data_IF_112319028544
#
_entry.id   IF_112319028544
#
_cell.length_a   1.000
_cell.length_b   1.000
_cell.length_c   1.000
_cell.angle_alpha   90.00
_cell.angle_beta   90.00
_cell.angle_gamma   90.00
#
_symmetry.space_group_name_H-M   'P 1'
#
loop_
_entity.id
_entity.type
_entity.pdbx_description
1 polymer ?
#
# COMPACT_ATOMS: atom_id res chain seq x y z
N UNK A 1 1.37 10.53 -9.65
CA UNK A 1 1.46 10.06 -11.90
C UNK A 1 1.03 8.52 -11.47
N UNK A 2 0.00 8.70 -12.50
CA UNK A 2 -0.06 7.31 -12.16
C UNK A 2 1.05 6.09 -13.30
N UNK A 3 1.63 5.42 -12.46
CA UNK A 3 2.96 4.90 -13.23
C UNK A 3 2.39 3.61 -14.33
N UNK A 4 3.26 3.30 -15.22
CA UNK A 4 2.47 2.40 -16.40
C UNK A 4 2.88 1.11 -15.78
N UNK A 5 1.33 0.71 -16.53
CA UNK A 5 0.67 -0.60 -15.50
C UNK A 5 1.37 -1.94 -16.28
N UNK A 6 2.12 -2.64 -15.60
CA UNK A 6 3.29 -3.37 -16.29
C UNK A 6 3.10 -5.09 -15.14
N UNK A 7 3.89 -6.10 -16.00
CA UNK A 7 3.65 -7.07 -15.35
C UNK A 7 4.51 -6.68 -13.74
N UNK A 8 4.27 -7.42 -12.70
CA UNK A 8 5.53 -7.43 -11.50
C UNK A 8 6.18 -8.51 -11.13
N UNK A 9 5.76 -9.99 -11.74
CA UNK A 9 5.84 -11.25 -11.52
C UNK A 9 5.24 -12.05 -12.30
N UNK A 10 5.92 -13.35 -12.48
CA UNK A 10 5.18 -14.50 -13.14
C UNK A 10 5.65 -15.59 -11.94
N UNK A 11 4.40 -16.60 -11.80
CA UNK A 11 4.62 -17.63 -10.82
C UNK A 11 3.77 -18.99 -11.52
N UNK A 12 4.86 -19.78 -11.54
CA UNK A 12 4.35 -20.95 -12.53
C UNK A 12 4.13 -21.74 -10.95
N UNK A 13 2.85 -22.57 -11.40
CA UNK A 13 2.16 -23.65 -10.53
C UNK A 13 2.24 -24.74 -11.03
N UNK A 14 2.82 -25.57 -9.93
CA UNK A 14 2.68 -27.01 -10.56
C UNK A 14 1.69 -28.05 -9.52
N UNK A 15 0.54 -28.15 -9.64
CA UNK A 15 -0.37 -28.78 -9.01
C UNK A 15 -1.07 -29.80 -9.39
N UNK A 16 -1.40 -31.08 -8.86
CA UNK A 16 -1.41 -32.63 -9.05
C UNK A 16 -2.06 -33.87 -8.48
N UNK A 17 -2.36 -34.79 -8.73
CA UNK A 17 -2.50 -35.28 -7.69
C UNK A 17 -1.73 -36.40 -6.48
N UNK A 18 -0.74 -35.54 -6.30
CA UNK A 18 0.02 -35.29 -4.87
C UNK A 18 -0.08 -34.06 -4.27
N UNK A 19 -0.10 -33.46 -5.29
CA UNK A 19 -0.67 -31.79 -3.88
C UNK A 19 -1.98 -31.10 -4.55
N UNK A 20 -2.62 -30.97 -3.27
CA UNK A 20 -4.21 -30.46 -3.16
C UNK A 20 -4.31 -29.10 -3.35
N UNK A 21 -3.17 -28.49 -2.64
CA UNK A 21 -3.30 -27.03 -2.52
C UNK A 21 -2.08 -26.56 -2.49
N UNK A 22 -1.63 -25.97 -3.12
CA UNK A 22 -0.41 -24.75 -3.65
C UNK A 22 -0.68 -23.36 -2.74
N UNK A 23 -0.22 -22.62 -1.96
CA UNK A 23 -0.43 -21.48 -1.99
C UNK A 23 1.26 -21.10 -2.10
N UNK A 24 1.33 -19.50 -3.30
CA UNK A 24 2.60 -19.13 -3.52
C UNK A 24 2.24 -17.35 -3.58
N UNK A 25 3.22 -17.06 -2.51
CA UNK A 25 3.49 -15.90 -2.43
C UNK A 25 4.71 -14.95 -3.57
N UNK A 26 3.61 -13.93 -4.30
CA UNK A 26 4.09 -13.38 -5.29
C UNK A 26 4.98 -11.89 -4.94
N UNK A 27 5.92 -11.93 -4.57
CA UNK A 27 6.47 -10.65 -4.89
C UNK A 27 7.19 -9.38 -5.72
N UNK A 28 6.97 -8.50 -5.75
CA UNK A 28 6.91 -7.27 -6.79
C UNK A 28 8.39 -7.21 -7.05
N UNK A 29 9.49 -7.35 -6.20
CA UNK A 29 10.60 -7.28 -6.82
C UNK A 29 11.51 -8.43 -5.38
N UNK A 30 12.68 -8.08 -6.38
CA UNK A 30 13.42 -9.79 -5.68
C UNK A 30 14.07 -8.78 -4.56
N UNK A 31 14.00 -7.70 -4.83
CA UNK A 31 14.83 -7.40 -2.99
C UNK A 31 13.40 -6.88 -2.22
N UNK A 32 12.09 -7.85 -2.32
CA UNK A 32 10.83 -7.04 -1.78
C UNK A 32 10.25 -5.72 -1.31
N UNK A 33 10.94 -4.74 -1.90
CA UNK A 33 10.86 -3.19 -1.61
C UNK A 33 10.03 -2.81 -2.25
N UNK A 34 10.00 -3.17 -3.63
CA UNK A 34 9.06 -2.13 -4.62
C UNK A 34 7.32 -2.58 -4.07
N UNK A 35 6.94 -1.41 -4.56
CA UNK A 35 5.23 -1.07 -4.06
C UNK A 35 4.54 -1.19 -5.10
N UNK A 36 3.18 -1.69 -5.27
CA UNK A 36 2.40 -1.90 -6.42
C UNK A 36 1.06 -1.82 -5.51
N UNK A 37 -0.13 -1.29 -6.80
CA UNK A 37 -1.51 -0.35 -6.18
C UNK A 37 -1.89 -1.73 -7.38
N UNK A 38 -2.83 -1.41 -7.17
CA UNK A 38 -4.61 -2.01 -8.57
C UNK A 38 -3.67 -3.67 -9.24
N UNK A 39 -3.32 -4.36 -8.37
CA UNK A 39 -3.37 -5.30 -8.87
C UNK A 39 -4.00 -6.43 -9.30
N UNK A 40 -3.39 -7.31 -10.42
CA UNK A 40 -4.36 -8.28 -10.97
C UNK A 40 -3.75 -9.13 -11.37
N UNK A 41 -4.49 -10.63 -11.29
CA UNK A 41 -3.84 -11.42 -11.84
C UNK A 41 -4.37 -11.38 -13.55
N UNK A 42 -3.53 -11.97 -14.24
CA UNK A 42 -3.60 -12.55 -15.35
C UNK A 42 -3.50 -14.10 -15.69
N UNK A 43 -4.33 -14.37 -16.05
CA UNK A 43 -3.99 -16.62 -16.44
C UNK A 43 -3.72 -16.11 -17.60
N UNK A 44 -2.07 -16.65 -17.42
CA UNK A 44 -1.44 -16.99 -18.95
C UNK A 44 -1.97 -18.89 -19.43
N UNK A 45 -1.82 -19.69 -17.99
CA UNK A 45 -2.47 -20.79 -18.68
C UNK A 45 -3.10 -21.28 -17.16
N UNK A 46 -4.28 -21.75 -17.49
CA UNK A 46 -4.95 -22.34 -16.25
C UNK A 46 -4.53 -23.82 -15.65
N UNK A 47 -4.88 -23.95 -14.65
CA UNK A 47 -5.01 -25.24 -14.14
C UNK A 47 -6.55 -26.07 -14.95
N UNK A 48 -7.29 -25.56 -15.28
CA UNK A 48 -8.33 -25.86 -15.63
C UNK A 48 -8.82 -25.71 -17.58
N UNK A 49 -7.26 -25.81 -17.65
CA UNK A 49 -6.88 -25.82 -19.41
C UNK A 49 -6.98 -27.24 -19.85
N UNK A 50 -7.16 -28.27 -19.18
CA UNK A 50 -7.78 -29.84 -19.52
C UNK A 50 -8.43 -29.94 -20.01
N UNK A 51 -9.32 -31.05 -20.28
CA UNK A 51 -10.62 -31.78 -20.83
C UNK A 51 -11.92 -31.49 -19.32
N UNK A 52 -10.91 -31.63 -18.56
CA UNK A 52 -11.96 -31.15 -17.27
C UNK A 52 -11.46 -30.21 -16.38
N UNK A 53 -12.75 -29.41 -15.44
CA UNK A 53 -11.98 -28.72 -14.62
C UNK A 53 -11.66 -29.44 -13.32
N UNK A 54 -10.56 -28.91 -12.83
CA UNK A 54 -9.94 -29.32 -11.84
C UNK A 54 -9.84 -29.14 -10.73
N UNK A 55 -9.84 -27.72 -10.74
CA UNK A 55 -9.71 -26.66 -9.31
C UNK A 55 -10.20 -25.50 -9.38
N UNK A 56 -9.91 -24.83 -8.22
CA UNK A 56 -10.01 -23.23 -8.26
C UNK A 56 -9.13 -22.70 -8.09
N UNK A 57 -8.73 -21.27 -9.03
CA UNK A 57 -7.68 -20.47 -8.94
C UNK A 57 -7.80 -18.88 -8.42
N UNK A 58 -7.18 -18.62 -6.95
CA UNK A 58 -7.64 -17.17 -6.70
C UNK A 58 -6.86 -16.43 -6.33
N UNK A 59 -6.65 -15.19 -6.17
CA UNK A 59 -5.74 -14.27 -6.25
C UNK A 59 -6.17 -12.99 -5.01
N UNK A 60 -5.15 -12.74 -4.38
CA UNK A 60 -5.52 -11.88 -2.74
C UNK A 60 -4.23 -10.62 -2.60
N UNK A 61 -4.46 -9.77 -2.96
CA UNK A 61 -3.86 -9.01 -2.70
C UNK A 61 -3.24 -8.50 -1.08
N UNK A 62 -2.38 -9.07 -0.53
CA UNK A 62 -1.62 -9.21 1.10
C UNK A 62 -1.25 -8.15 1.34
N UNK A 63 -0.77 -7.48 0.72
CA UNK A 63 0.31 -5.86 0.92
C UNK A 63 0.54 -5.63 -0.37
N UNK A 64 1.05 -3.77 0.40
CA UNK A 64 1.56 -3.08 -1.18
C UNK A 64 2.97 -3.57 -1.67
N UNK A 65 3.59 -4.81 -1.25
CA UNK A 65 4.53 -5.31 -1.47
C UNK A 65 4.88 -7.05 -2.29
N UNK A 66 3.69 -7.41 -2.17
CA UNK A 66 3.28 -8.98 -2.50
C UNK A 66 1.66 -9.34 -2.41
N UNK A 67 1.46 -10.01 -3.78
CA UNK A 67 0.03 -10.74 -3.39
C UNK A 67 0.68 -12.10 -2.93
N UNK A 68 -0.73 -13.02 -3.14
CA UNK A 68 -0.99 -14.61 -2.87
C UNK A 68 -1.65 -14.67 -4.39
N UNK A 69 -1.14 -15.96 -4.65
CA UNK A 69 -1.57 -17.26 -5.39
C UNK A 69 -2.19 -18.45 -4.96
N UNK A 70 -3.57 -18.86 -4.68
CA UNK A 70 -3.96 -20.14 -4.07
C UNK A 70 -4.62 -20.61 -4.67
N UNK A 71 -4.01 -21.67 -5.34
CA UNK A 71 -4.57 -23.09 -6.29
C UNK A 71 -5.04 -24.11 -5.32
N UNK A 72 -6.14 -24.72 -5.53
CA UNK A 72 -6.84 -25.85 -5.48
C UNK A 72 -7.43 -26.99 -5.83
N UNK A 73 -7.02 -27.77 -5.75
CA UNK A 73 -7.75 -28.75 -6.36
C UNK A 73 -8.57 -29.80 -6.07
N UNK A 74 -9.76 -30.04 -6.72
CA UNK A 74 -11.02 -30.78 -5.88
C UNK A 74 -10.31 -32.02 -5.47
N UNK A 75 -10.91 -32.57 -4.44
CA UNK A 75 -10.70 -34.04 -3.92
C UNK A 75 -11.28 -34.53 -4.97
N UNK A 76 -12.13 -34.46 -5.56
CA UNK A 76 -12.46 -35.26 -6.78
C UNK A 76 -12.00 -36.61 -7.58
N UNK A 77 -10.71 -35.70 -7.93
CA UNK A 77 -9.64 -35.74 -8.55
C UNK A 77 -9.18 -37.28 -8.11
N UNK A 78 -8.22 -37.69 -7.36
CA UNK A 78 -7.63 -37.99 -6.59
C UNK A 78 -8.38 -39.53 -6.48
N UNK A 79 -9.55 -39.78 -6.27
CA UNK A 79 -10.91 -40.65 -6.01
C UNK A 79 -11.06 -41.04 -7.03
N UNK A 80 -10.90 -40.66 -8.38
CA UNK A 80 -11.98 -41.07 -9.07
C UNK A 80 -10.51 -41.80 -9.85
N UNK A 81 -9.57 -41.58 -10.09
CA UNK A 81 -8.25 -41.77 -10.36
C UNK A 81 -7.89 -43.08 -9.91
N UNK A 82 -8.05 -42.93 -8.49
CA UNK A 82 -7.76 -44.46 -7.40
C UNK A 82 -8.82 -45.36 -7.71
N UNK A 83 -10.73 -45.08 -8.06
CA UNK A 83 -11.32 -45.84 -7.88
C UNK A 83 -11.19 -46.36 -9.29
N UNK A 84 -10.74 -45.73 -10.36
CA UNK A 84 -10.01 -46.31 -12.00
C UNK A 84 -9.36 -47.04 -11.90
N UNK A 85 -8.35 -47.12 -10.71
CA UNK A 85 -7.53 -47.89 -10.47
C UNK A 85 -7.56 -49.19 -10.12
N UNK A 86 -8.62 -49.00 -9.52
CA UNK A 86 -8.85 -50.65 -8.55
C UNK A 86 -10.15 -50.97 -9.71
N UNK A 87 -10.86 -50.70 -10.45
CA UNK A 87 -11.56 -51.13 -11.28
C UNK A 87 -10.94 -51.34 -12.29
N UNK A 88 -9.64 -51.25 -12.92
CA UNK A 88 -8.30 -51.84 -13.96
C UNK A 88 -8.47 -53.34 -13.17
N UNK A 89 -7.78 -52.72 -12.02
CA UNK A 89 -7.29 -54.21 -11.30
C UNK A 89 -7.95 -55.27 -10.56
N UNK A 90 -9.58 -54.78 -10.64
CA UNK A 90 -10.62 -56.08 -10.29
C UNK A 90 -11.05 -56.73 -11.45
N UNK A 91 -10.87 -55.84 -12.89
CA UNK A 91 -11.31 -56.39 -14.22
C UNK A 91 -10.14 -57.58 -14.20
N UNK A 92 -8.86 -57.23 -13.65
CA UNK A 92 -7.88 -58.36 -14.01
C UNK A 92 -8.12 -60.09 -13.56
N UNK A 93 -9.32 -59.98 -12.36
CA UNK A 93 -9.55 -60.73 -11.78
C UNK A 93 -10.80 -61.61 -12.44
N UNK A 94 -11.69 -60.96 -13.33
CA UNK A 94 -12.59 -61.29 -13.78
C UNK A 94 -12.07 -62.18 -15.16
N UNK A 95 -12.20 -63.66 -14.80
CA UNK A 95 -11.99 -64.75 -16.12
C UNK A 95 -12.33 -64.28 -17.30
N UNK A 96 -12.23 -64.19 -18.83
CA UNK A 96 -12.20 -63.73 -19.80
C UNK A 96 -13.38 -65.09 -20.24
N UNK A 97 -14.66 -64.99 -19.44
CA UNK A 97 -15.47 -65.64 -20.12
C UNK A 97 -15.94 -65.61 -21.75
N UNK A 98 -15.90 -66.79 -22.00
CA UNK A 98 -16.06 -67.06 -23.38
C UNK A 98 -17.76 -67.47 -23.37
N UNK A 99 -18.26 -66.11 -23.83
CA UNK A 99 -19.55 -66.35 -23.92
C UNK A 99 -20.18 -67.20 -25.35
N UNK A 100 -19.85 -68.50 -25.68
CA UNK A 100 -19.97 -69.09 -26.92
C UNK A 100 -21.01 -68.99 -26.93
N UNK A 101 -21.62 -68.08 -27.84
CA UNK A 101 -22.72 -67.93 -28.26
C UNK A 101 -22.70 -69.00 -29.80
N UNK A 102 -23.97 -69.94 -29.70
CA UNK A 102 -23.75 -70.76 -31.14
C UNK A 102 -24.15 -70.21 -32.27
N UNK A 103 -23.20 -70.09 -32.94
CA UNK A 103 -23.13 -68.99 -34.62
C UNK A 103 -22.72 -68.03 -34.33
N UNK A 104 -21.30 -67.41 -34.88
CA UNK A 104 -20.75 -66.08 -35.44
C UNK A 104 -20.84 -65.27 -34.31
N UNK A 105 -20.61 -65.26 -33.34
CA UNK A 105 -20.19 -64.64 -32.21
C UNK A 105 -18.71 -64.25 -31.98
N UNK A 106 -18.68 -62.74 -32.17
CA UNK A 106 -17.03 -62.22 -31.48
C UNK A 106 -16.98 -62.75 -30.27
N UNK A 107 -15.83 -62.83 -30.33
CA UNK A 107 -15.12 -63.18 -28.07
C UNK A 107 -15.18 -61.67 -27.98
N UNK A 108 -15.94 -60.80 -27.24
CA UNK A 108 -15.62 -59.57 -26.52
C UNK A 108 -15.25 -60.51 -25.38
N UNK A 109 -13.79 -60.34 -24.69
CA UNK A 109 -13.68 -59.67 -23.14
C UNK A 109 -13.85 -58.87 -22.75
N UNK A 110 -15.05 -59.26 -21.60
CA UNK A 110 -15.40 -57.67 -21.21
C UNK A 110 -14.66 -57.90 -20.10
N UNK A 111 -13.69 -58.84 -19.34
CA UNK A 111 -12.78 -57.59 -18.92
C UNK A 111 -11.59 -57.04 -19.58
N UNK A 112 -11.28 -57.57 -20.31
CA UNK A 112 -10.92 -56.15 -21.29
C UNK A 112 -11.32 -54.87 -21.61
N UNK A 113 -12.57 -55.31 -21.47
CA UNK A 113 -13.41 -53.61 -22.26
C UNK A 113 -13.20 -52.51 -20.61
N UNK A 114 -13.56 -53.53 -19.88
CA UNK A 114 -13.64 -52.61 -18.19
C UNK A 114 -12.23 -52.25 -18.02
N UNK A 115 -11.14 -53.15 -18.20
CA UNK A 115 -9.66 -52.47 -18.32
C UNK A 115 -9.32 -51.19 -19.31
N UNK A 116 -9.68 -51.76 -20.45
CA UNK A 116 -9.55 -50.34 -21.66
C UNK A 116 -10.21 -49.14 -21.41
N UNK A 117 -11.46 -48.84 -20.36
CA UNK A 117 -12.54 -48.14 -20.09
C UNK A 117 -11.81 -47.24 -18.76
N UNK A 118 -11.27 -48.41 -18.19
CA UNK A 118 -10.51 -47.64 -16.80
C UNK A 118 -9.13 -46.88 -17.46
N UNK A 119 -8.39 -47.38 -18.02
CA UNK A 119 -7.24 -46.71 -18.97
C UNK A 119 -7.51 -45.43 -19.35
N UNK A 120 -8.54 -45.45 -19.99
CA UNK A 120 -8.96 -44.44 -20.47
C UNK A 120 -9.14 -43.43 -19.84
N UNK A 121 -9.76 -43.82 -18.72
CA UNK A 121 -10.13 -42.93 -17.46
C UNK A 121 -9.18 -41.99 -16.81
N UNK A 122 -8.27 -43.17 -16.24
CA UNK A 122 -7.31 -42.65 -15.80
C UNK A 122 -6.37 -41.89 -16.86
N UNK A 123 -6.04 -42.23 -17.95
CA UNK A 123 -5.41 -40.72 -19.15
C UNK A 123 -6.03 -39.72 -18.82
N UNK A 124 -7.24 -39.78 -18.92
CA UNK A 124 -8.00 -38.24 -19.69
C UNK A 124 -7.54 -37.76 -17.51
N UNK A 125 -7.93 -38.51 -16.84
CA UNK A 125 -8.14 -37.64 -15.69
C UNK A 125 -6.04 -37.24 -15.21
N UNK A 126 -5.32 -37.83 -15.82
CA UNK A 126 -3.72 -37.48 -15.97
C UNK A 126 -3.49 -36.43 -16.85
N UNK A 127 -4.42 -35.84 -18.17
CA UNK A 127 -4.30 -35.07 -19.23
C UNK A 127 -5.06 -33.70 -18.54
N UNK A 128 -5.68 -34.15 -17.85
CA UNK A 128 -6.49 -33.07 -16.96
C UNK A 128 -5.55 -31.83 -15.80
N UNK A 129 -4.52 -32.86 -15.24
CA UNK A 129 -3.51 -32.50 -14.62
C UNK A 129 -2.80 -31.69 -15.11
N UNK A 130 -2.73 -30.11 -15.26
CA UNK A 130 -2.35 -29.10 -15.71
C UNK A 130 -1.05 -28.33 -15.14
N UNK A 131 -0.12 -28.50 -15.41
CA UNK A 131 0.77 -27.01 -15.03
C UNK A 131 -0.14 -25.41 -15.36
N UNK A 132 -0.36 -24.79 -14.49
CA UNK A 132 -0.74 -23.16 -14.49
C UNK A 132 0.36 -22.22 -14.47
N UNK A 133 0.15 -21.40 -15.14
CA UNK A 133 1.50 -20.03 -15.35
C UNK A 133 0.01 -18.71 -15.07
N UNK A 134 0.92 -18.34 -14.01
CA UNK A 134 0.11 -16.68 -13.89
C UNK A 134 1.19 -15.53 -13.65
N UNK A 135 0.86 -14.45 -14.30
CA UNK A 135 1.03 -13.23 -14.11
C UNK A 135 0.64 -12.18 -13.31
N UNK A 136 1.36 -11.56 -12.72
CA UNK A 136 0.36 -10.29 -11.58
C UNK A 136 1.32 -9.23 -12.67
N UNK A 137 -0.19 -8.50 -12.38
CA UNK A 137 -0.02 -7.09 -13.36
C UNK A 137 -0.38 -6.12 -12.77
N UNK A 138 0.50 -4.89 -12.07
CA UNK A 138 0.10 -3.96 -11.37
C UNK A 138 0.60 -2.45 -11.40
N UNK A 139 0.67 -1.34 -11.04
CA UNK A 139 0.85 -0.18 -11.14
C UNK A 139 2.07 0.23 -9.92
N UNK A 140 3.25 0.13 -10.14
CA UNK A 140 4.36 0.33 -9.51
C UNK A 140 4.39 1.75 -9.20
N UNK A 141 4.43 2.19 -7.49
CA UNK A 141 4.01 3.46 -7.05
C UNK A 141 5.29 3.69 -6.22
N UNK A 142 5.64 4.84 -5.81
CA UNK A 142 6.47 5.11 -4.71
C UNK A 142 6.55 6.35 -3.93
N UNK A 143 6.94 6.34 -2.80
CA UNK A 143 6.42 8.01 -1.70
C UNK A 143 7.63 8.72 -2.43
N UNK A 144 6.83 9.86 -2.98
CA UNK A 144 8.14 10.90 -3.41
C UNK A 144 7.05 11.98 -2.15
N UNK A 145 8.35 12.33 -1.28
CA UNK A 145 8.56 13.42 -0.55
C UNK A 145 8.66 15.28 -1.17
N UNK A 146 7.76 15.72 -1.24
CA UNK A 146 8.36 17.08 -1.33
C UNK A 146 8.49 18.14 -0.96
N UNK A 147 10.20 18.44 -1.15
CA UNK A 147 10.63 19.55 -0.11
C UNK A 147 10.30 20.79 -0.20
N UNK A 148 9.67 21.49 0.80
CA UNK A 148 8.83 23.11 0.51
C UNK A 148 10.54 24.32 0.83
N UNK A 149 10.79 24.41 0.63
CA UNK A 149 11.74 25.55 1.14
C UNK A 149 10.76 26.88 0.77
N UNK A 150 10.75 27.74 2.44
CA UNK A 150 10.30 29.11 2.09
C UNK A 150 11.76 29.96 3.06
N UNK A 151 12.03 30.67 1.90
CA UNK A 151 12.64 31.94 2.33
C UNK A 151 12.17 33.37 2.58
N UNK A 152 12.19 33.66 4.17
CA UNK A 152 11.33 35.03 4.10
C UNK A 152 12.77 36.35 4.05
N UNK A 153 12.76 36.94 3.11
CA UNK A 153 14.11 37.87 2.62
C UNK A 153 13.28 39.08 3.34
N UNK A 154 13.45 39.60 4.44
CA UNK A 154 13.48 41.40 4.17
C UNK A 154 13.90 42.29 3.25
N UNK A 155 13.09 43.05 2.49
CA UNK A 155 13.18 44.15 1.54
C UNK A 155 13.49 45.25 1.87
N UNK A 156 14.50 45.82 1.74
CA UNK A 156 15.31 47.11 1.96
C UNK A 156 16.27 47.60 3.42
N UNK A 157 16.49 46.41 3.88
CA UNK A 157 17.62 46.18 4.32
C UNK A 157 19.38 46.45 3.63
N UNK A 158 20.17 47.29 4.26
CA UNK A 158 21.83 46.30 4.04
C UNK A 158 22.27 45.63 4.14
N UNK A 159 23.07 44.99 3.13
CA UNK A 159 23.85 43.36 3.01
C UNK A 159 23.88 42.83 4.71
N UNK A 160 25.02 43.75 5.59
CA UNK A 160 25.15 43.14 6.50
C UNK A 160 24.09 43.02 7.76
N UNK A 161 22.81 43.42 7.45
CA UNK A 161 21.68 42.91 8.15
C UNK A 161 20.50 42.36 7.75
N UNK A 162 21.35 41.84 6.71
CA UNK A 162 20.12 40.75 6.67
C UNK A 162 20.43 39.78 7.30
N UNK A 163 19.20 38.87 8.24
CA UNK A 163 19.48 37.97 9.31
C UNK A 163 18.56 37.45 8.13
N UNK A 164 19.02 36.17 7.49
CA UNK A 164 18.46 35.30 6.79
C UNK A 164 18.16 33.99 7.77
N UNK A 165 17.05 33.79 8.53
CA UNK A 165 16.73 32.42 9.26
C UNK A 165 15.69 31.37 8.47
N UNK A 166 16.68 30.60 7.93
CA UNK A 166 15.96 28.74 7.64
C UNK A 166 15.54 28.14 8.58
N UNK A 167 14.70 27.82 8.37
CA UNK A 167 14.33 26.89 9.52
C UNK A 167 13.26 25.58 8.69
N UNK A 168 14.09 24.34 8.60
CA UNK A 168 13.97 22.93 8.17
C UNK A 168 13.14 22.70 8.90
N UNK A 169 11.93 21.68 8.54
CA UNK A 169 10.99 20.81 9.00
C UNK A 169 10.97 19.71 8.54
N UNK A 170 11.13 18.39 9.09
CA UNK A 170 11.13 16.93 8.04
C UNK A 170 9.91 16.45 8.01
N UNK A 171 8.91 16.53 8.95
CA UNK A 171 7.81 15.76 8.93
C UNK A 171 6.32 16.59 8.86
N UNK A 172 5.72 16.53 7.90
CA UNK A 172 4.83 16.86 7.36
C UNK A 172 3.46 15.93 6.96
N UNK A 173 2.97 15.40 7.57
CA UNK A 173 1.67 14.58 6.81
C UNK A 173 0.27 15.97 7.62
N UNK A 174 -0.45 16.07 6.85
CA UNK A 174 -2.11 16.58 7.00
C UNK A 174 -2.50 17.80 7.81
N UNK A 175 -1.22 18.57 8.16
CA UNK A 175 -1.61 19.82 8.96
C UNK A 175 -1.92 21.12 7.88
N UNK A 176 -3.17 22.04 8.07
CA UNK A 176 -3.31 22.87 7.25
C UNK A 176 -2.03 24.08 6.81
N UNK A 177 -1.48 24.28 5.67
CA UNK A 177 -0.27 24.57 5.37
C UNK A 177 0.31 26.47 5.58
N UNK A 178 -0.94 26.60 6.95
CA UNK A 178 -0.59 28.28 7.21
C UNK A 178 -0.01 27.93 8.70
N UNK A 179 -0.08 27.22 9.32
CA UNK A 179 0.22 26.95 10.74
C UNK A 179 1.85 27.53 10.98
N UNK A 180 2.56 27.40 9.71
CA UNK A 180 3.77 27.38 10.34
C UNK A 180 4.54 29.13 9.37
N UNK A 181 3.79 29.16 8.82
CA UNK A 181 4.44 30.74 8.55
C UNK A 181 3.85 31.78 10.20
N UNK A 182 2.96 31.36 10.69
CA UNK A 182 2.23 31.55 11.59
C UNK A 182 3.39 31.94 13.01
N UNK A 183 3.94 30.31 13.04
CA UNK A 183 4.80 30.11 14.22
C UNK A 183 5.86 30.83 13.74
N UNK A 184 6.43 30.89 12.47
CA UNK A 184 7.78 31.38 12.07
C UNK A 184 7.56 33.11 12.10
N UNK A 185 6.53 33.85 11.54
CA UNK A 185 6.42 35.10 12.03
C UNK A 185 6.67 35.78 13.48
N UNK A 186 5.03 34.59 14.46
CA UNK A 186 5.98 34.37 15.53
C UNK A 186 6.85 35.01 16.37
N UNK A 187 7.91 33.63 16.29
CA UNK A 187 9.07 33.62 16.92
C UNK A 187 9.85 34.65 16.49
N UNK A 188 9.79 35.38 15.01
CA UNK A 188 10.91 36.41 14.69
C UNK A 188 10.30 37.27 15.24
N UNK A 189 9.11 37.93 15.68
CA UNK A 189 8.23 39.00 16.34
C UNK A 189 8.80 39.12 17.78
N UNK A 190 9.16 37.63 18.39
CA UNK A 190 9.51 37.57 19.65
C UNK A 190 10.98 38.16 19.81
N UNK A 191 11.78 37.50 19.05
CA UNK A 191 13.25 38.17 18.74
C UNK A 191 13.82 39.25 18.91
N UNK A 192 12.83 40.29 18.67
CA UNK A 192 13.02 41.72 18.41
C UNK A 192 12.40 42.69 18.90
N UNK A 193 12.28 42.63 20.34
CA UNK A 193 11.25 43.21 21.39
C UNK A 193 11.76 44.59 21.61
N UNK A 194 10.30 45.54 21.08
CA UNK A 194 10.25 46.88 21.28
C UNK A 194 10.16 47.49 22.41
N UNK A 195 10.96 47.96 22.90
CA UNK A 195 10.86 49.22 23.97
C UNK A 195 10.05 50.19 24.02
N UNK A 196 9.07 50.65 24.29
CA UNK A 196 8.44 51.72 24.26
C UNK A 196 7.57 51.82 26.08
N UNK A 197 7.90 53.95 26.17
CA UNK A 197 7.79 54.33 27.51
C UNK A 197 6.58 55.21 27.00
N UNK A 198 5.48 54.95 28.09
CA UNK A 198 4.33 55.51 27.84
C UNK A 198 3.76 56.09 29.22
N UNK A 199 2.83 57.44 29.53
CA UNK A 199 2.58 57.93 30.91
C UNK A 199 1.42 56.86 31.03
N UNK A 200 1.20 55.95 32.67
CA UNK A 200 0.74 55.22 32.75
C UNK A 200 -0.87 55.21 32.96
N UNK A 201 -1.14 54.09 32.30
CA UNK A 201 -2.52 53.70 32.31
C UNK A 201 -3.06 52.74 32.60
N UNK A 202 -3.57 52.56 33.54
CA UNK A 202 -3.99 51.00 34.48
C UNK A 202 -5.29 50.03 33.64
N UNK A 203 -5.43 50.64 32.66
CA UNK A 203 -6.15 49.51 32.25
C UNK A 203 -5.40 48.85 30.63
N UNK A 204 -4.07 48.87 31.42
CA UNK A 204 -3.37 48.11 30.18
C UNK A 204 -3.16 46.27 30.61
N UNK A 205 -3.18 45.55 29.87
CA UNK A 205 -2.42 44.26 30.44
C UNK A 205 -1.62 43.71 29.81
N UNK A 206 -0.82 42.78 29.89
CA UNK A 206 0.22 41.99 29.34
C UNK A 206 -1.23 41.16 28.01
N UNK A 207 -0.77 40.91 26.73
CA UNK A 207 -1.96 40.42 25.88
C UNK A 207 -2.95 41.20 24.91
N UNK A 208 -2.51 42.79 25.23
CA UNK A 208 -3.44 43.57 25.04
C UNK A 208 -2.41 44.37 23.64
N UNK A 209 -3.61 44.72 22.56
CA UNK A 209 -2.70 44.78 21.54
C UNK A 209 -3.00 46.98 21.56
N UNK A 210 -1.90 47.56 21.56
CA UNK A 210 -1.38 49.06 21.24
C UNK A 210 -2.00 48.88 19.59
N UNK A 211 -2.27 50.05 19.55
CA UNK A 211 -2.59 50.55 18.63
C UNK A 211 -1.49 51.89 18.32
N UNK A 212 -0.20 52.50 17.88
CA UNK A 212 0.35 53.80 18.15
C UNK A 212 -0.29 54.58 17.11
N UNK A 213 0.03 55.93 17.07
CA UNK A 213 -0.74 57.53 16.20
C UNK A 213 0.13 57.22 14.70
N UNK A 214 1.09 56.12 14.45
CA UNK A 214 1.34 56.19 13.14
C UNK A 214 0.84 54.30 12.54
N UNK A 215 -0.14 54.45 12.99
CA UNK A 215 -1.23 53.28 12.97
C UNK A 215 -0.24 51.68 13.19
N UNK A 216 0.75 51.72 13.48
CA UNK A 216 1.50 50.53 14.08
C UNK A 216 0.36 49.58 15.24
N UNK A 217 0.61 48.64 14.93
CA UNK A 217 -0.02 47.70 16.25
C UNK A 217 0.91 46.90 17.06
N UNK A 218 1.16 46.81 18.13
CA UNK A 218 2.08 46.29 18.88
C UNK A 218 0.94 45.52 19.98
N UNK A 219 1.96 44.22 20.31
CA UNK A 219 1.19 43.41 21.67
C UNK A 219 1.93 43.40 22.96
N UNK A 220 1.73 43.74 24.06
CA UNK A 220 2.20 43.43 25.02
C UNK A 220 2.18 42.42 25.60
N UNK A 221 4.21 42.10 25.60
CA UNK A 221 4.44 41.31 26.08
C UNK A 221 4.78 40.63 27.92
N UNK A 222 5.21 42.35 28.12
CA UNK A 222 5.85 42.58 29.63
C UNK A 222 5.03 44.14 29.86
N UNK A 223 5.02 44.38 31.37
CA UNK A 223 4.74 45.73 31.74
C UNK A 223 5.63 45.48 32.94
N UNK A 224 6.39 47.05 32.65
CA UNK A 224 7.71 47.36 33.83
C UNK A 224 7.28 48.90 34.44
N UNK A 225 6.46 49.52 35.67
CA UNK A 225 6.21 51.05 36.25
C UNK A 225 8.05 51.23 36.80
N UNK A 226 8.08 52.47 36.55
CA UNK A 226 8.90 53.32 37.00
C UNK A 226 8.52 54.17 37.71
N UNK A 227 8.39 54.33 38.91
CA UNK A 227 7.83 55.35 39.78
C UNK A 227 8.69 56.56 40.41
N UNK A 228 9.22 57.36 40.59
CA UNK A 228 9.77 58.36 40.91
C UNK A 228 8.80 59.78 41.69
N UNK A 229 10.00 60.02 42.99
CA UNK A 229 9.05 61.15 43.72
C UNK A 229 8.86 62.25 43.06
N UNK A 230 7.63 62.51 42.75
CA UNK A 230 7.59 64.39 41.79
C UNK A 230 7.22 64.16 40.49
N UNK A 231 7.24 63.07 39.76
CA UNK A 231 7.43 62.83 38.38
C UNK A 231 5.83 61.96 38.19
N UNK A 232 5.22 62.07 37.15
CA UNK A 232 4.35 61.01 36.93
C UNK A 232 4.37 59.65 36.67
N UNK A 233 3.92 58.95 36.78
CA UNK A 233 4.68 57.08 36.68
C UNK A 233 4.70 57.04 35.45
N UNK A 234 5.82 56.13 34.75
CA UNK A 234 6.31 55.98 33.49
C UNK A 234 6.18 54.51 33.34
N UNK A 235 4.75 53.89 32.79
CA UNK A 235 4.64 52.18 32.19
C UNK A 235 5.87 52.32 30.75
N UNK A 236 6.67 51.26 30.76
CA UNK A 236 7.72 50.52 30.44
C UNK A 236 6.90 49.64 29.67
N UNK A 237 6.56 49.83 28.56
CA UNK A 237 6.43 48.01 27.40
C UNK A 237 7.34 47.75 26.76
N UNK A 238 7.46 46.22 26.99
CA UNK A 238 8.08 45.40 26.23
C UNK A 238 7.13 44.84 25.42
N UNK A 239 7.22 44.67 24.27
CA UNK A 239 6.18 44.25 22.96
C UNK A 239 6.77 44.21 21.64
N UNK A 240 6.06 43.15 20.91
CA UNK A 240 6.44 42.57 19.69
C UNK A 240 5.41 43.52 18.48
N UNK A 241 5.98 43.71 17.49
CA UNK A 241 5.05 44.40 16.25
C UNK A 241 3.98 42.82 16.10
N UNK A 242 2.67 43.70 15.52
CA UNK A 242 2.03 42.68 14.98
C UNK A 242 1.99 42.69 13.66
N UNK A 243 2.13 41.58 12.82
CA UNK A 243 2.29 41.09 11.68
C UNK A 243 0.98 40.52 11.17
N UNK A 244 0.10 41.11 10.75
CA UNK A 244 -1.27 41.09 9.74
C UNK A 244 -0.64 39.85 8.65
N UNK A 245 -1.40 38.55 8.49
CA UNK A 245 -1.03 37.11 7.94
C UNK A 245 -2.03 37.96 6.43
#
# INVERSE_FOLDING_TARGET
>A
MDGPYQCLGTAQVTTGFFSLGEELDAWWSEDHKQRADGTSLKVVKSVNSGVLPVGEESYEEVDEFHGRITVTIHVWVPILATAMLAEYLAAAFIPDDVVVGIGTGFTIPVGRVIQAQAMIGILLIMMSIGSAQYEVWGTPYDYAYLEKQSVAIEDGLEYWQENEKEIKNDFTATLSAWSWVTELIWEKTQNAPRRLALEDDPSLEPGDILVLPDGRRIVIMALSKKIKRGEVPVLVIDGCKVVAA
#
